data_IF_996753091266
#
_entry.id   IF_996753091266
#
_cell.length_a   1.000
_cell.length_b   1.000
_cell.length_c   1.000
_cell.angle_alpha   90.00
_cell.angle_beta   90.00
_cell.angle_gamma   90.00
#
_symmetry.space_group_name_H-M   'P 1'
#
loop_
_entity.id
_entity.type
_entity.pdbx_description
1 polymer ?
#
# COMPACT_ATOMS: atom_id res chain seq x y z
N UNK A 1 -16.90 -11.69 -11.68
CA UNK A 1 -17.68 -11.49 -10.29
C UNK A 1 -16.57 -10.90 -9.98
N UNK A 2 -17.75 -9.79 -8.78
CA UNK A 2 -16.86 -8.92 -7.62
C UNK A 2 -16.29 -10.18 -6.86
N UNK A 3 -15.12 -9.36 -5.93
CA UNK A 3 -14.79 -10.32 -4.69
C UNK A 3 -15.45 -9.19 -3.66
N UNK A 4 -16.48 -9.98 -3.35
CA UNK A 4 -17.18 -8.64 -2.10
C UNK A 4 -16.36 -9.15 -0.42
N UNK A 5 -16.59 -8.19 0.00
CA UNK A 5 -15.81 -7.87 1.47
C UNK A 5 -16.36 -9.10 2.64
N UNK A 6 -15.71 -9.44 2.93
CA UNK A 6 -16.43 -10.85 4.13
C UNK A 6 -16.59 -9.69 5.20
N UNK A 7 -15.68 -9.03 5.92
CA UNK A 7 -15.47 -8.19 7.19
C UNK A 7 -14.69 -7.25 7.36
N UNK A 8 -14.67 -6.07 7.75
CA UNK A 8 -14.09 -4.84 7.70
C UNK A 8 -13.28 -4.36 9.32
N UNK A 9 -12.33 -4.14 9.41
CA UNK A 9 -11.73 -3.83 10.98
C UNK A 9 -10.68 -2.72 11.30
N UNK A 10 -10.88 -2.15 12.14
CA UNK A 10 -9.76 -1.41 12.33
C UNK A 10 -8.40 -2.04 12.62
N UNK A 11 -7.53 -1.69 12.06
CA UNK A 11 -6.17 -1.57 12.60
C UNK A 11 -5.25 -0.78 13.66
N UNK A 12 -4.72 -1.22 15.18
CA UNK A 12 -4.31 -0.08 15.89
C UNK A 12 -3.90 1.00 15.03
N UNK A 13 -3.53 2.45 15.46
CA UNK A 13 -3.14 3.26 15.13
C UNK A 13 -1.14 3.15 15.80
N UNK A 14 -1.01 2.03 15.20
CA UNK A 14 0.26 1.76 15.56
C UNK A 14 0.88 1.21 14.14
N UNK A 15 2.70 1.57 14.25
CA UNK A 15 3.04 0.96 12.63
C UNK A 15 3.74 -0.48 12.54
N UNK A 16 3.91 -1.24 13.74
CA UNK A 16 4.26 -2.22 14.32
C UNK A 16 2.78 -2.89 13.80
N UNK A 17 1.79 -2.28 14.00
CA UNK A 17 0.40 -3.29 13.86
C UNK A 17 0.30 -2.63 12.32
N UNK A 18 0.14 -1.81 11.66
CA UNK A 18 0.11 -1.44 10.58
C UNK A 18 1.21 -2.52 9.31
N UNK A 19 2.50 -2.31 9.80
CA UNK A 19 3.17 -3.31 9.22
C UNK A 19 2.63 -4.86 9.22
N UNK A 20 2.42 -5.29 10.26
CA UNK A 20 1.86 -6.70 10.19
C UNK A 20 0.38 -6.72 9.49
N UNK A 21 -0.04 -6.23 10.12
CA UNK A 21 -1.62 -6.31 9.10
C UNK A 21 -0.90 -6.20 7.51
N UNK A 22 -0.26 -5.28 6.88
CA UNK A 22 -0.04 -5.31 5.50
C UNK A 22 0.90 -7.03 5.04
N UNK A 23 2.09 -7.03 5.75
CA UNK A 23 2.31 -8.72 5.79
C UNK A 23 1.98 -9.38 5.76
N UNK A 24 0.86 -9.49 6.64
CA UNK A 24 -0.12 -10.73 6.78
C UNK A 24 -1.23 -11.13 6.16
N UNK A 25 -1.89 -9.94 5.69
CA UNK A 25 -3.05 -10.06 4.86
C UNK A 25 -3.54 -9.02 3.77
N UNK A 26 -1.79 -8.33 3.61
CA UNK A 26 -1.90 -7.36 2.11
C UNK A 26 -2.43 -5.89 2.36
N UNK A 27 -2.96 -5.06 1.26
CA UNK A 27 -2.75 -3.61 1.26
C UNK A 27 -3.83 -3.23 2.52
N UNK A 28 -3.60 -2.20 3.22
CA UNK A 28 -4.72 -1.50 4.02
C UNK A 28 -5.28 -0.62 3.18
N UNK A 29 -6.67 0.03 3.17
CA UNK A 29 -6.96 1.30 3.04
C UNK A 29 -7.02 2.58 4.50
N UNK A 30 -6.66 3.74 4.09
CA UNK A 30 -6.08 4.50 5.40
C UNK A 30 -6.97 5.92 4.78
N UNK A 31 -6.87 6.82 5.53
CA UNK A 31 -7.37 7.77 5.12
C UNK A 31 -6.04 9.48 5.69
N UNK A 32 -6.44 10.67 4.58
CA UNK A 32 -5.11 11.75 5.01
C UNK A 32 -5.56 12.67 4.95
N UNK A 33 -5.26 13.71 5.54
CA UNK A 33 -5.21 14.87 5.20
C UNK A 33 -4.98 15.53 3.83
N UNK A 34 -5.30 15.99 2.97
CA UNK A 34 -4.61 16.89 2.33
C UNK A 34 -4.07 18.37 2.14
N UNK A 35 -3.13 18.81 1.47
CA UNK A 35 -3.02 20.25 1.68
C UNK A 35 -2.81 20.45 0.35
N UNK A 36 -2.73 21.63 0.47
CA UNK A 36 -2.55 22.74 -1.56
C UNK A 36 -0.70 21.74 -1.83
N UNK A 37 0.07 21.99 -0.99
CA UNK A 37 1.41 21.45 -1.17
C UNK A 37 1.84 20.05 -1.71
N UNK A 38 0.76 19.25 -0.93
CA UNK A 38 0.51 17.62 -1.48
C UNK A 38 0.23 17.65 -3.44
N UNK A 39 -0.24 18.54 -3.99
CA UNK A 39 -0.94 18.57 -5.00
C UNK A 39 0.03 18.76 -6.26
N UNK A 40 1.42 19.55 -5.16
CA UNK A 40 2.23 19.77 -6.35
C UNK A 40 3.49 18.61 -5.77
N UNK A 41 3.37 17.35 -5.43
CA UNK A 41 4.10 16.71 -5.03
C UNK A 41 4.53 15.82 -6.16
N UNK A 42 6.29 15.82 -6.94
CA UNK A 42 6.46 15.54 -7.72
C UNK A 42 7.61 13.96 -7.46
N UNK A 43 7.81 13.75 -6.42
CA UNK A 43 8.71 12.36 -5.72
C UNK A 43 9.16 12.94 -4.35
N UNK A 44 9.83 11.59 -4.10
CA UNK A 44 10.60 11.50 -2.84
C UNK A 44 9.87 11.18 -1.49
N UNK A 45 10.19 11.47 -0.52
CA UNK A 45 9.17 11.09 0.73
C UNK A 45 8.40 12.42 0.95
N UNK A 46 6.93 12.57 0.87
CA UNK A 46 5.81 13.44 1.16
C UNK A 46 6.08 14.09 2.50
N UNK A 47 6.24 15.46 3.10
CA UNK A 47 6.03 15.91 4.39
C UNK A 47 5.32 17.18 4.30
N UNK A 48 4.60 17.76 4.65
CA UNK A 48 3.57 18.87 4.94
C UNK A 48 4.60 19.79 5.43
N UNK A 49 4.65 21.01 4.61
CA UNK A 49 6.04 21.92 4.51
C UNK A 49 4.93 23.16 4.74
N UNK A 50 3.27 23.18 4.10
CA UNK A 50 2.54 24.22 3.87
C UNK A 50 1.43 24.61 3.40
N UNK A 51 0.63 25.37 3.32
CA UNK A 51 -0.54 25.46 2.57
C UNK A 51 -1.73 25.31 3.15
N UNK A 52 -3.29 25.56 2.36
CA UNK A 52 -4.14 25.25 3.54
C UNK A 52 -4.71 23.85 3.04
N UNK A 53 -5.93 23.49 3.78
CA UNK A 53 -6.32 22.17 4.37
C UNK A 53 -7.10 21.96 3.07
N UNK A 54 -7.16 20.99 2.20
CA UNK A 54 -7.84 20.67 0.98
C UNK A 54 -9.07 19.95 1.52
N UNK A 55 -8.73 18.86 2.00
CA UNK A 55 -9.92 17.71 2.37
C UNK A 55 -9.20 16.68 3.09
N UNK A 56 -10.06 15.49 3.60
CA UNK A 56 -9.37 14.09 3.82
C UNK A 56 -9.28 13.37 2.38
N UNK A 57 -8.60 12.50 2.21
CA UNK A 57 -8.44 11.70 1.11
C UNK A 57 -8.26 10.36 1.50
N UNK A 58 -8.85 9.03 0.76
CA UNK A 58 -8.91 7.64 1.15
C UNK A 58 -7.99 7.03 0.13
N UNK A 59 -7.07 6.31 0.47
CA UNK A 59 -6.01 5.86 -0.14
C UNK A 59 -5.48 4.54 0.27
N UNK A 60 -4.90 3.54 -0.77
CA UNK A 60 -4.29 2.03 -0.51
C UNK A 60 -3.20 2.44 0.08
N UNK A 61 -2.76 2.04 1.06
CA UNK A 61 -1.46 1.51 1.66
C UNK A 61 -0.91 0.58 1.31
N UNK A 62 0.24 0.32 0.84
CA UNK A 62 0.83 -0.92 0.22
C UNK A 62 2.11 -1.89 0.88
N UNK A 63 2.44 -0.76 1.83
CA UNK A 63 3.95 -1.19 2.03
C UNK A 63 4.81 -0.33 2.27
N UNK A 64 5.87 -0.55 3.08
CA UNK A 64 6.56 0.56 4.15
C UNK A 64 8.44 0.50 3.20
N UNK A 65 8.76 1.36 3.54
CA UNK A 65 10.68 1.68 3.46
C UNK A 65 11.21 2.39 4.36
N UNK A 66 12.74 2.74 3.43
CA UNK A 66 13.49 3.74 4.29
C UNK A 66 14.11 4.42 3.11
N UNK A 67 14.51 5.66 2.68
CA UNK A 67 14.94 6.34 1.75
C UNK A 67 15.76 7.15 2.37
N UNK A 68 17.27 6.93 2.11
CA UNK A 68 18.25 8.15 2.55
C UNK A 68 18.35 8.15 4.42
N UNK A 69 17.65 6.97 5.23
CA UNK A 69 17.35 6.96 6.50
C UNK A 69 16.32 7.33 6.57
N UNK A 70 15.29 8.23 5.55
CA UNK A 70 13.83 8.69 6.29
C UNK A 70 13.13 7.68 5.67
N UNK A 71 12.19 7.01 6.88
CA UNK A 71 11.32 6.05 6.79
C UNK A 71 9.50 6.31 6.22
N UNK A 72 9.28 5.65 5.33
CA UNK A 72 8.20 5.97 4.45
C UNK A 72 7.19 5.04 4.26
N UNK A 73 5.63 4.96 3.81
CA UNK A 73 5.03 4.47 3.51
C UNK A 73 4.43 4.73 1.98
N UNK A 74 4.60 3.42 1.52
CA UNK A 74 4.09 3.39 0.35
C UNK A 74 3.16 3.42 0.02
N UNK A 75 2.20 4.19 -0.64
CA UNK A 75 0.34 4.33 -0.92
C UNK A 75 0.88 4.44 -2.79
N UNK A 76 -0.57 3.93 -3.05
CA UNK A 76 -1.19 3.81 -4.31
C UNK A 76 -2.35 5.14 -4.09
N UNK A 77 -2.33 5.96 -4.78
CA UNK A 77 -3.28 6.84 -5.23
C UNK A 77 -4.20 6.66 -6.03
N UNK A 78 -5.54 6.95 -6.10
CA UNK A 78 -6.61 6.82 -7.32
C UNK A 78 -6.40 8.15 -8.25
N UNK A 79 -6.02 9.02 -8.44
CA UNK A 79 -6.01 10.12 -9.02
C UNK A 79 -5.21 9.70 -10.52
N UNK A 80 -5.78 10.73 -11.54
CA UNK A 80 -5.40 10.30 -13.04
C UNK A 80 -3.96 10.11 -13.34
N UNK A 81 -3.61 9.46 -14.53
CA UNK A 81 -2.07 9.09 -14.31
C UNK A 81 -1.31 10.34 -15.28
N UNK A 82 -1.38 11.35 -14.61
CA UNK A 82 -0.57 13.24 -14.80
C UNK A 82 0.12 13.25 -13.20
N UNK A 83 -0.67 12.80 -12.26
CA UNK A 83 0.16 13.56 -10.73
C UNK A 83 0.84 12.54 -9.71
N UNK A 84 2.12 12.96 -9.16
CA UNK A 84 3.04 11.96 -8.48
C UNK A 84 4.21 11.02 -9.12
N UNK A 85 4.74 10.04 -8.83
CA UNK A 85 5.81 9.60 -8.95
C UNK A 85 5.19 8.59 -10.27
N UNK A 86 5.03 8.93 -11.42
CA UNK A 86 5.26 8.52 -12.72
C UNK A 86 5.70 9.17 -13.84
N UNK A 87 6.88 9.90 -13.85
CA UNK A 87 7.23 10.17 -15.05
C UNK A 87 9.07 9.80 -14.97
N UNK A 88 9.12 8.74 -13.68
CA UNK A 88 10.57 8.37 -13.73
C UNK A 88 10.79 6.55 -13.22
N UNK A 89 11.01 6.02 -14.35
CA UNK A 89 11.33 4.71 -14.08
C UNK A 89 11.87 4.71 -12.62
N UNK A 90 11.07 3.71 -11.89
CA UNK A 90 11.43 2.93 -10.48
C UNK A 90 13.48 1.95 -11.12
N UNK A 91 14.54 2.85 -10.50
CA UNK A 91 15.29 2.35 -10.12
C UNK A 91 15.81 1.16 -9.18
N UNK A 92 14.72 0.15 -9.36
CA UNK A 92 14.55 -0.76 -7.99
C UNK A 92 16.34 -1.35 -7.73
N UNK A 93 16.27 -0.62 -6.23
CA UNK A 93 17.25 -2.15 -5.29
C UNK A 93 16.63 -3.04 -5.42
N UNK A 94 17.25 -3.76 -5.80
CA UNK A 94 16.85 -5.80 -5.81
C UNK A 94 16.84 -6.25 -4.42
N UNK A 95 15.77 -6.25 -3.69
CA UNK A 95 15.96 -7.06 -2.60
C UNK A 95 14.93 -7.75 -1.80
N UNK A 96 13.53 -7.47 -2.44
CA UNK A 96 12.11 -7.39 -1.80
C UNK A 96 11.13 -7.49 -2.28
N UNK A 97 11.07 -6.88 -3.54
CA UNK A 97 10.12 -7.15 -4.61
C UNK A 97 9.70 -8.14 -5.97
N UNK A 98 10.25 -9.04 -5.78
CA UNK A 98 9.78 -10.40 -6.62
C UNK A 98 8.64 -11.24 -5.95
N UNK A 99 8.40 -11.32 -5.18
CA UNK A 99 7.34 -12.41 -4.42
C UNK A 99 5.80 -11.62 -4.33
N UNK A 100 5.92 -10.34 -4.58
CA UNK A 100 4.26 -9.65 -4.35
C UNK A 100 4.01 -9.11 -5.90
N UNK A 101 4.48 -9.85 -6.93
CA UNK A 101 4.21 -8.73 -7.96
C UNK A 101 3.13 -9.72 -9.45
N UNK A 102 2.77 -10.87 -8.31
CA UNK A 102 1.29 -11.80 -9.12
C UNK A 102 -0.07 -11.26 -8.69
N UNK A 103 -0.26 -10.61 -8.03
CA UNK A 103 -1.35 -9.42 -8.08
C UNK A 103 -1.86 -8.83 -8.94
N UNK A 104 -2.32 -9.15 -9.96
CA UNK A 104 -2.74 -8.58 -11.17
C UNK A 104 -2.44 -6.91 -11.27
N UNK A 105 -1.32 -6.78 -12.10
CA UNK A 105 -1.13 -5.40 -13.00
C UNK A 105 -2.11 -5.30 -13.83
N UNK A 106 -2.62 -4.09 -13.27
CA UNK A 106 -3.66 -3.44 -14.31
C UNK A 106 -2.94 -3.04 -16.03
N UNK A 107 -3.75 -3.90 -16.78
CA UNK A 107 -2.93 -3.55 -17.88
C UNK A 107 -4.28 -2.46 -18.74
N UNK A 108 -3.40 -1.16 -18.80
CA UNK A 108 -3.38 -0.33 -19.69
C UNK A 108 -4.08 0.79 -18.64
N UNK A 109 -3.83 1.13 -17.50
CA UNK A 109 -3.93 2.66 -16.32
C UNK A 109 -2.80 2.40 -15.06
N UNK A 110 -2.00 2.63 -15.02
CA UNK A 110 -0.65 3.02 -14.13
C UNK A 110 -1.63 3.20 -13.00
N UNK A 111 -1.51 2.66 -11.86
CA UNK A 111 -2.28 3.59 -10.56
C UNK A 111 -0.74 3.74 -10.14
N UNK A 112 -0.94 5.44 -9.74
CA UNK A 112 0.07 6.35 -9.43
C UNK A 112 0.66 6.24 -7.80
N UNK A 113 1.46 5.81 -7.22
CA UNK A 113 2.62 6.05 -6.13
C UNK A 113 2.65 7.34 -5.68
N UNK A 114 2.84 7.77 -4.04
CA UNK A 114 3.46 8.16 -3.33
C UNK A 114 4.00 7.57 -2.42
N UNK A 115 5.18 8.71 -1.93
CA UNK A 115 5.70 7.89 0.04
C UNK A 115 5.49 9.51 0.88
N UNK A 116 5.03 8.75 1.88
CA UNK A 116 4.58 9.51 2.83
C UNK A 116 5.28 9.06 3.97
N UNK A 117 5.86 10.60 4.68
CA UNK A 117 6.28 10.30 6.42
C UNK A 117 6.09 8.89 6.84
N UNK A 118 6.66 8.17 7.64
CA UNK A 118 6.43 6.81 8.66
C UNK A 118 6.42 7.25 10.35
N UNK A 119 6.27 7.00 10.49
CA UNK A 119 6.31 7.35 12.24
C UNK A 119 6.41 8.58 12.97
N UNK A 120 5.03 9.16 12.72
CA UNK A 120 4.59 10.82 13.16
C UNK A 120 3.41 10.84 12.87
N UNK A 121 2.78 9.91 12.62
CA UNK A 121 1.17 9.90 11.90
C UNK A 121 0.84 11.49 10.46
N UNK A 122 1.75 11.26 9.82
CA UNK A 122 2.21 12.85 8.91
C UNK A 122 1.08 12.48 8.21
N UNK A 123 -0.35 14.20 8.21
CA UNK A 123 -1.92 13.83 7.77
C UNK A 123 -2.61 13.34 8.30
N UNK A 124 -2.40 12.24 9.61
CA UNK A 124 -3.04 11.40 10.30
C UNK A 124 -3.23 10.12 9.54
N UNK A 125 -2.02 10.13 8.58
CA UNK A 125 -1.92 8.50 7.60
C UNK A 125 -2.14 7.35 8.15
N UNK A 126 -1.63 7.05 10.01
CA UNK A 126 -1.50 5.85 10.47
C UNK A 126 -2.71 5.99 11.31
N UNK A 127 -3.83 6.84 11.71
CA UNK A 127 -5.18 6.98 12.24
C UNK A 127 -6.21 6.25 11.53
N UNK A 128 -6.84 5.82 12.06
CA UNK A 128 -8.43 5.06 11.39
C UNK A 128 -7.87 4.10 10.44
N UNK A 129 -6.85 3.46 10.05
CA UNK A 129 -5.94 2.20 9.40
C UNK A 129 -7.63 0.86 9.18
N UNK A 130 -7.97 0.47 8.06
CA UNK A 130 -8.90 -0.27 7.57
C UNK A 130 -8.58 -1.40 7.03
N UNK A 131 -8.37 -2.46 7.84
CA UNK A 131 -8.26 -3.69 7.09
C UNK A 131 -9.45 -4.37 6.25
N UNK A 132 -9.45 -5.49 5.63
CA UNK A 132 -10.42 -6.05 5.27
C UNK A 132 -9.99 -7.68 4.53
N UNK A 133 -11.12 -8.60 5.11
CA UNK A 133 -10.80 -9.86 4.60
C UNK A 133 -11.50 -10.46 3.67
N UNK A 134 -11.49 -10.89 2.30
CA UNK A 134 -12.79 -11.12 1.37
C UNK A 134 -13.32 -12.50 1.58
N UNK A 135 -14.88 -12.22 1.36
CA UNK A 135 -15.54 -13.63 1.22
C UNK A 135 -15.24 -14.34 0.34
N UNK A 136 -14.22 -15.71 0.88
CA UNK A 136 -13.49 -16.97 -0.19
C UNK A 136 -14.70 -17.55 -0.76
N UNK A 137 -15.88 -17.40 -1.91
CA UNK A 137 -16.51 -18.20 -2.25
C UNK A 137 -16.22 -19.11 -3.15
N UNK A 138 -15.75 -20.12 -3.35
CA UNK A 138 -15.69 -20.95 -4.59
C UNK A 138 -14.32 -20.89 -4.94
N UNK A 139 -13.46 -19.65 -5.06
CA UNK A 139 -12.19 -19.33 -6.05
C UNK A 139 -11.54 -19.84 -5.30
N UNK A 140 -10.92 -20.70 -3.78
CA UNK A 140 -10.20 -21.53 -3.60
C UNK A 140 -10.48 -23.10 -4.44
N UNK A 141 -11.82 -23.11 -4.55
CA UNK A 141 -11.66 -24.59 -4.72
C UNK A 141 -11.22 -24.57 -6.49
N UNK A 142 -10.97 -23.03 -7.21
CA UNK A 142 -10.57 -23.06 -8.29
C UNK A 142 -8.93 -23.20 -8.28
N UNK A 143 -8.66 -22.45 -7.70
CA UNK A 143 -7.19 -22.44 -7.14
C UNK A 143 -6.09 -23.69 -6.56
N UNK A 144 -6.86 -24.69 -5.77
CA UNK A 144 -7.07 -25.63 -4.89
C UNK A 144 -6.32 -26.68 -6.07
N UNK A 145 -7.30 -26.48 -7.09
CA UNK A 145 -7.06 -27.85 -8.47
C UNK A 145 -5.80 -27.67 -9.29
N UNK A 146 -5.26 -26.73 -9.02
CA UNK A 146 -3.76 -25.72 -10.01
C UNK A 146 -2.74 -25.68 -9.17
N UNK A 147 -2.62 -25.65 -8.16
CA UNK A 147 -1.36 -25.68 -6.90
C UNK A 147 -1.13 -27.00 -6.45
N UNK A 148 -0.55 -27.88 -6.80
CA UNK A 148 -0.17 -29.00 -6.39
C UNK A 148 1.13 -28.29 -4.99
N UNK A 149 0.84 -28.26 -4.33
CA UNK A 149 2.28 -28.03 -3.42
C UNK A 149 3.20 -28.79 -3.59
N UNK A 150 4.61 -28.78 -3.74
CA UNK A 150 5.25 -29.90 -3.43
C UNK A 150 5.83 -29.44 -1.85
N UNK A 151 5.69 -30.09 -0.92
CA UNK A 151 6.47 -29.87 0.69
C UNK A 151 7.56 -29.66 0.72
N UNK A 152 8.72 -28.85 -0.01
CA UNK A 152 10.05 -28.61 -0.02
C UNK A 152 10.39 -27.18 0.39
N UNK A 153 9.58 -26.01 0.64
CA UNK A 153 10.00 -24.75 1.02
C UNK A 153 9.80 -24.45 2.97
N UNK A 154 10.59 -24.93 3.51
CA UNK A 154 11.00 -25.15 4.80
C UNK A 154 12.56 -24.44 5.13
N UNK A 155 12.72 -23.39 4.20
CA UNK A 155 13.73 -22.61 4.79
C UNK A 155 13.70 -21.01 4.26
N UNK A 156 12.75 -20.37 5.21
CA UNK A 156 12.98 -18.70 4.90
C UNK A 156 12.59 -18.29 6.90
N UNK A 157 13.40 -18.22 7.04
CA UNK A 157 13.26 -17.58 8.60
C UNK A 157 15.36 -17.24 8.74
N UNK A 158 15.84 -16.41 8.20
CA UNK A 158 16.60 -15.54 9.05
C UNK A 158 16.55 -14.34 9.00
#
# INVERSE_FOLDING_TARGET
MPILGLNAYGVDDDVTAIQKEILSRGPVEVAFEVYEDFLMYDGGVYVHTGGKIGGGHAVKMLGWGVEQGVPYWLVANSWNTDWGEDGMRFHQSRSLFHHLSLMHQPVNGTCRFFRILRGVDECGIESGVVGGLPKLNRVYKKLNRRIRLDDDDEDFFF
#
